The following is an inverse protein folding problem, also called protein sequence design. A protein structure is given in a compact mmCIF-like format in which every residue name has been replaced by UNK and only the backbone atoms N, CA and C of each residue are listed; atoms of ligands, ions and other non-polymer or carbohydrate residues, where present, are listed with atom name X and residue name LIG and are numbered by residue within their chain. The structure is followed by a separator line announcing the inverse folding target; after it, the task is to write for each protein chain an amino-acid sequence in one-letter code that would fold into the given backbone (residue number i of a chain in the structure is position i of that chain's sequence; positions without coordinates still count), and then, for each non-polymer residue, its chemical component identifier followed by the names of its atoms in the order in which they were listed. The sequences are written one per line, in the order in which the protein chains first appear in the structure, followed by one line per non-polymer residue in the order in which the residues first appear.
data_IF_122577878904
#
_entry.id   IF_122577878904
#
_cell.length_a   1.000
_cell.length_b   1.000
_cell.length_c   1.000
_cell.angle_alpha   90.00
_cell.angle_beta   90.00
_cell.angle_gamma   90.00
#
_symmetry.space_group_name_H-M   'P 1'
#
loop_
_entity.id
_entity.type
_entity.pdbx_description
1 polymer ?
#
# COMPACT_ATOMS: atom_id res chain seq x y z
N UNK A 1 26.46 16.19 9.10
CA UNK A 1 25.50 15.40 9.80
C UNK A 1 24.66 14.82 9.21
N UNK A 2 24.65 14.44 7.62
CA UNK A 2 24.30 13.49 6.55
C UNK A 2 25.22 12.13 6.56
N UNK A 3 25.84 11.95 7.38
CA UNK A 3 26.90 11.20 7.34
C UNK A 3 26.51 9.76 8.65
N UNK A 4 25.74 9.84 9.27
CA UNK A 4 25.40 8.58 10.36
C UNK A 4 24.15 8.05 9.53
N UNK A 5 23.46 8.24 8.43
CA UNK A 5 22.21 7.58 8.22
C UNK A 5 22.48 6.93 7.38
N UNK A 6 22.58 5.62 6.98
CA UNK A 6 21.62 5.33 5.77
C UNK A 6 20.45 5.74 4.87
N UNK A 7 20.07 5.66 3.58
CA UNK A 7 19.41 6.52 2.82
C UNK A 7 18.07 5.61 3.34
N UNK A 8 17.59 4.66 3.39
CA UNK A 8 16.59 4.34 4.02
C UNK A 8 15.93 4.52 5.61
N UNK A 9 17.01 4.73 6.10
CA UNK A 9 16.85 5.20 7.16
C UNK A 9 16.44 6.98 7.24
N UNK A 10 16.94 7.56 6.68
CA UNK A 10 16.96 9.19 6.80
C UNK A 10 15.69 9.22 6.01
N UNK A 11 15.20 7.94 4.76
CA UNK A 11 13.42 8.13 4.64
C UNK A 11 12.69 7.73 5.45
N UNK A 12 12.93 6.99 6.23
CA UNK A 12 11.88 6.33 7.34
C UNK A 12 12.06 7.62 8.83
N UNK A 13 13.05 8.49 9.07
CA UNK A 13 13.18 9.26 9.64
C UNK A 13 12.10 10.54 9.36
N UNK A 14 12.31 11.11 7.73
CA UNK A 14 11.44 12.03 6.91
C UNK A 14 10.11 11.57 7.42
N UNK A 15 9.43 10.67 7.60
CA UNK A 15 8.36 9.66 7.30
C UNK A 15 7.37 9.43 8.70
N UNK A 16 8.34 9.81 9.63
CA UNK A 16 7.97 9.78 11.11
C UNK A 16 7.86 11.08 11.57
N UNK A 17 8.24 12.10 11.26
CA UNK A 17 8.45 13.96 11.51
C UNK A 17 7.03 14.08 12.10
N UNK A 18 6.77 14.98 13.09
CA UNK A 18 4.95 14.98 13.30
C UNK A 18 5.07 16.19 12.81
N UNK A 19 3.95 16.27 12.11
CA UNK A 19 3.80 17.40 10.81
C UNK A 19 3.49 17.62 9.73
N UNK A 20 4.98 16.49 9.35
CA UNK A 20 5.42 16.62 7.93
C UNK A 20 4.12 15.48 7.36
N UNK A 21 3.74 15.77 6.20
CA UNK A 21 2.78 15.00 5.14
C UNK A 21 4.11 14.28 4.42
N UNK A 22 3.66 12.82 3.88
CA UNK A 22 4.31 12.08 2.73
C UNK A 22 4.48 12.86 1.47
N UNK A 23 3.23 13.37 1.27
CA UNK A 23 3.77 14.63 0.01
C UNK A 23 5.00 16.08 0.34
N UNK A 24 4.49 16.33 1.34
CA UNK A 24 5.80 17.32 1.49
C UNK A 24 7.13 16.81 1.47
N UNK A 25 7.48 15.37 2.34
CA UNK A 25 8.36 14.85 2.32
C UNK A 25 9.13 14.73 0.98
N UNK A 26 7.71 14.25 -0.12
CA UNK A 26 8.12 13.71 -1.27
C UNK A 26 8.56 15.12 -2.12
N UNK A 27 8.17 16.17 -1.96
CA UNK A 27 8.25 17.50 -2.68
C UNK A 27 10.06 17.57 -2.03
N UNK A 28 10.28 17.99 -0.72
CA UNK A 28 11.48 18.42 -0.37
C UNK A 28 12.82 17.24 -0.82
N UNK A 29 12.45 16.04 -1.21
CA UNK A 29 13.41 15.39 -2.21
C UNK A 29 13.73 15.91 -3.28
N UNK A 30 12.41 16.22 -3.95
CA UNK A 30 12.79 16.48 -5.35
C UNK A 30 13.18 17.77 -5.37
N UNK A 31 13.71 18.50 -4.30
CA UNK A 31 14.61 20.06 -4.17
C UNK A 31 13.56 21.19 -4.13
N UNK A 32 12.14 21.15 -3.84
CA UNK A 32 11.14 22.55 -3.10
C UNK A 32 11.58 22.73 -1.75
N UNK A 33 12.14 23.71 -1.79
CA UNK A 33 12.56 24.55 -0.42
C UNK A 33 11.51 24.71 -0.04
N UNK A 34 11.38 24.81 1.65
CA UNK A 34 10.06 25.02 2.25
C UNK A 34 10.75 25.28 3.73
N UNK A 35 11.12 26.79 4.41
CA UNK A 35 11.12 26.95 5.18
C UNK A 35 10.94 26.33 6.88
N UNK A 36 9.97 26.18 6.84
CA UNK A 36 8.78 25.09 7.74
C UNK A 36 9.30 23.46 7.43
N UNK A 37 9.58 23.49 6.53
CA UNK A 37 9.75 21.25 6.52
C UNK A 37 11.60 21.49 6.87
N UNK A 38 12.18 22.63 6.47
CA UNK A 38 13.35 22.52 6.86
C UNK A 38 13.64 22.67 8.43
N UNK A 39 13.03 24.14 8.98
CA UNK A 39 12.60 23.80 10.82
C UNK A 39 12.34 22.73 11.50
N UNK A 40 11.22 22.21 10.61
CA UNK A 40 10.77 20.77 11.49
C UNK A 40 12.18 19.33 11.42
N UNK A 41 12.75 19.49 10.47
CA UNK A 41 13.71 18.48 10.06
C UNK A 41 14.47 18.73 11.26
N UNK A 42 14.84 19.90 11.60
CA UNK A 42 16.31 20.34 12.35
C UNK A 42 15.97 20.32 13.57
N UNK A 43 14.51 20.41 14.18
CA UNK A 43 14.28 20.63 15.35
C UNK A 43 14.09 19.10 15.85
N UNK A 44 13.72 17.89 15.06
CA UNK A 44 13.32 16.51 14.96
C UNK A 44 15.16 16.08 15.23
N UNK A 45 16.23 16.62 14.04
CA UNK A 45 17.08 16.07 14.40
C UNK A 45 17.95 16.39 15.87
N UNK A 46 17.57 16.96 16.43
CA UNK A 46 18.16 17.60 17.82
C UNK A 46 17.84 16.65 18.88
N UNK A 47 16.34 16.15 19.10
CA UNK A 47 15.76 15.16 19.54
C UNK A 47 16.23 13.67 19.75
N UNK A 48 17.41 13.90 20.61
CA UNK A 48 18.02 12.32 20.69
C UNK A 48 17.06 10.85 20.95
N UNK A 49 16.19 11.57 21.83
CA UNK A 49 15.11 10.09 21.97
C UNK A 49 14.61 9.56 20.92
N UNK A 50 13.81 10.85 19.95
CA UNK A 50 13.19 10.61 19.15
C UNK A 50 13.62 9.74 17.95
N UNK A 51 15.28 10.48 17.67
CA UNK A 51 16.30 9.29 17.17
C UNK A 51 16.57 8.18 17.56
N UNK A 52 16.61 7.77 19.02
CA UNK A 52 16.79 6.68 18.87
C UNK A 52 15.92 5.58 19.38
N UNK A 53 14.70 5.89 19.69
CA UNK A 53 13.36 5.15 19.35
C UNK A 53 13.26 4.81 17.86
N UNK A 54 13.46 5.80 16.84
CA UNK A 54 13.63 5.76 15.75
C UNK A 54 14.37 4.55 14.74
N UNK A 55 15.56 4.49 15.67
CA UNK A 55 16.40 3.85 15.32
C UNK A 55 16.23 2.11 15.96
N UNK A 56 15.66 2.09 16.64
CA UNK A 56 15.12 0.59 17.22
C UNK A 56 13.51 0.23 16.57
N UNK A 57 12.94 1.29 16.56
CA UNK A 57 11.74 0.81 15.11
C UNK A 57 12.37 0.45 13.79
N UNK A 58 13.17 1.58 13.26
CA UNK A 58 13.86 0.52 12.05
C UNK A 58 14.62 -0.67 12.14
N UNK A 59 15.34 -0.92 12.96
CA UNK A 59 16.13 -1.95 13.01
C UNK A 59 15.32 -3.41 13.29
N UNK A 60 14.06 -3.02 13.92
CA UNK A 60 12.79 -4.01 13.57
C UNK A 60 11.92 -4.58 12.50
N UNK A 61 12.34 -3.45 11.93
CA UNK A 61 11.68 -4.04 10.88
C UNK A 61 12.41 -5.35 9.85
N UNK A 62 10.96 -6.35 9.82
CA UNK A 62 11.74 -7.35 9.55
C UNK A 62 11.19 -7.56 7.73
N UNK A 63 10.05 -7.29 7.86
CA UNK A 63 9.21 -6.96 6.30
C UNK A 63 10.15 -6.81 5.72
N UNK A 64 9.88 -7.29 4.31
CA UNK A 64 10.54 -6.46 2.72
C UNK A 64 9.33 -5.44 2.54
N UNK A 65 10.40 -4.45 1.83
CA UNK A 65 9.76 -2.78 1.50
C UNK A 65 10.26 -2.49 0.19
N UNK A 66 9.57 -1.59 0.04
CA UNK A 66 10.32 -0.95 -1.40
C UNK A 66 9.75 0.44 -0.51
N UNK A 67 11.19 1.34 -1.00
CA UNK A 67 10.98 2.91 -0.79
C UNK A 67 10.76 3.70 -2.28
N UNK A 68 10.09 4.69 -1.92
CA UNK A 68 9.77 5.53 -3.22
C UNK A 68 11.09 5.90 -4.16
N UNK A 69 12.17 5.71 -3.58
CA UNK A 69 13.55 5.97 -4.44
C UNK A 69 14.08 4.60 -4.82
N UNK A 70 13.16 3.46 -4.68
CA UNK A 70 13.93 2.42 -5.31
C UNK A 70 13.26 2.43 -6.64
N UNK A 71 14.54 1.70 -7.53
CA UNK A 71 13.94 1.67 -9.59
C UNK A 71 12.52 1.10 -9.37
N UNK A 72 12.45 -0.17 -8.74
CA UNK A 72 11.27 -0.78 -8.50
C UNK A 72 9.96 -0.70 -7.95
N UNK A 73 10.09 1.05 -7.88
CA UNK A 73 8.73 1.63 -7.41
C UNK A 73 7.68 1.97 -8.50
N UNK A 74 6.39 1.85 -8.15
CA UNK A 74 5.26 1.73 -9.08
C UNK A 74 5.54 3.31 -9.49
N UNK A 75 6.19 3.53 -10.88
CA UNK A 75 6.18 4.76 -11.60
C UNK A 75 4.28 5.62 -11.37
N UNK A 76 3.75 4.78 -11.73
CA UNK A 76 1.80 5.81 -11.47
C UNK A 76 2.02 5.91 -10.31
N UNK A 77 2.24 5.49 -9.16
CA UNK A 77 2.49 5.96 -7.86
C UNK A 77 3.01 6.42 -7.70
N UNK A 78 4.51 6.48 -7.33
CA UNK A 78 5.44 7.57 -6.90
C UNK A 78 4.59 9.16 -8.18
N UNK A 79 4.19 9.13 -9.56
CA UNK A 79 4.05 10.57 -9.99
C UNK A 79 2.43 11.00 -9.32
N UNK A 80 2.05 10.42 -7.89
CA UNK A 80 1.38 10.46 -7.15
C UNK A 80 1.11 11.75 -6.49
N UNK A 81 0.06 13.08 -5.72
CA UNK A 81 0.49 14.08 -5.41
C UNK A 81 0.55 13.47 -3.91
N UNK A 82 0.58 12.20 -3.36
CA UNK A 82 1.12 12.13 -1.70
C UNK A 82 1.13 10.56 -1.61
N UNK A 83 2.57 10.17 -2.50
CA UNK A 83 2.66 8.74 -2.08
C UNK A 83 3.82 8.28 -1.08
N UNK A 84 3.27 7.19 -0.88
CA UNK A 84 3.71 6.35 0.05
C UNK A 84 5.44 6.37 -0.13
N UNK A 85 6.01 6.51 0.76
CA UNK A 85 7.20 6.58 0.79
C UNK A 85 7.70 5.04 1.29
N UNK A 86 7.10 4.81 1.91
CA UNK A 86 7.61 3.21 2.09
C UNK A 86 6.18 2.35 1.27
N UNK A 87 6.52 1.00 0.87
CA UNK A 87 5.62 -0.32 0.84
C UNK A 87 6.04 -1.52 1.23
N UNK A 88 5.37 -1.89 2.23
CA UNK A 88 5.81 -2.11 2.59
C UNK A 88 4.88 -4.04 2.27
N UNK A 89 5.48 -5.40 1.97
CA UNK A 89 5.13 -6.26 1.31
C UNK A 89 5.49 -7.71 0.84
N UNK A 90 3.89 -8.42 0.81
CA UNK A 90 4.27 -10.08 1.41
C UNK A 90 4.27 -10.47 -0.42
N UNK A 91 4.74 -11.16 -0.70
CA UNK A 91 4.19 -12.52 -1.99
C UNK A 91 5.09 -11.91 -3.15
N UNK A 92 4.37 -11.79 -4.51
CA UNK A 92 5.11 -11.83 -5.65
C UNK A 92 5.30 -10.56 -5.49
N UNK A 93 6.33 -9.51 -5.55
CA UNK A 93 6.84 -8.11 -5.45
C UNK A 93 6.91 -7.90 -7.50
N UNK A 94 6.79 -9.16 -7.97
CA UNK A 94 7.16 -8.52 -9.89
C UNK A 94 5.75 -8.14 -10.30
N UNK A 95 5.07 -8.55 -9.37
CA UNK A 95 3.91 -7.79 -10.16
C UNK A 95 3.44 -6.34 -10.06
N UNK A 96 4.35 -5.70 -9.16
CA UNK A 96 4.62 -4.54 -9.08
C UNK A 96 4.73 -3.25 -10.79
N UNK A 97 5.69 -3.82 -11.11
CA UNK A 97 6.49 -3.79 -12.33
C UNK A 97 5.47 -3.85 -13.85
N UNK A 98 4.40 -4.95 -13.53
CA UNK A 98 3.57 -4.65 -14.66
C UNK A 98 2.71 -3.78 -15.12
N UNK A 99 2.24 -3.53 -16.43
CA UNK A 99 1.15 -2.07 -16.46
C UNK A 99 0.20 -2.46 -16.63
N UNK A 100 -0.46 -3.64 -16.75
CA UNK A 100 -1.85 -3.96 -16.66
C UNK A 100 -2.44 -3.90 -15.26
N UNK A 101 -2.61 -2.89 -14.38
CA UNK A 101 -3.42 -2.86 -13.31
C UNK A 101 -4.67 -2.27 -13.04
N UNK A 102 -5.54 -3.17 -12.55
CA UNK A 102 -7.18 -2.65 -12.83
C UNK A 102 -7.58 -2.83 -11.61
N UNK A 103 -7.87 -1.88 -10.64
CA UNK A 103 -8.47 -1.67 -9.46
C UNK A 103 -10.02 -1.89 -9.46
N UNK A 104 -10.71 -3.15 -9.03
CA UNK A 104 -11.92 -3.18 -8.69
C UNK A 104 -12.03 -3.31 -7.06
N UNK A 105 -13.41 -2.14 -7.00
CA UNK A 105 -14.05 -1.19 -5.75
C UNK A 105 -15.27 -1.45 -6.22
N UNK A 106 -16.08 -1.57 -4.47
CA UNK A 106 -17.38 -1.20 -4.28
C UNK A 106 -17.72 -1.44 -2.87
N UNK A 107 -19.22 -1.31 -2.38
CA UNK A 107 -19.68 -1.02 -1.39
C UNK A 107 -18.72 -2.72 -0.49
N UNK A 108 -19.24 -2.33 1.03
CA UNK A 108 -18.94 -3.14 1.67
C UNK A 108 -19.99 -4.46 2.48
N UNK A 109 -21.22 -3.55 1.97
CA UNK A 109 -22.53 -4.28 1.54
C UNK A 109 -22.64 -4.38 0.35
N UNK A 110 -22.94 -5.82 -0.04
CA UNK A 110 -23.18 -5.93 -1.75
C UNK A 110 -24.65 -7.05 -1.76
N UNK A 111 -25.18 -6.63 -2.39
CA UNK A 111 -25.96 -7.31 -2.77
C UNK A 111 -25.52 -8.36 -4.28
N UNK A 112 -26.56 -9.90 -4.29
CA UNK A 112 -26.44 -10.79 -5.43
C UNK A 112 -26.28 -10.42 -6.81
N UNK A 113 -26.73 -9.22 -7.42
CA UNK A 113 -26.58 -8.95 -8.35
C UNK A 113 -25.52 -8.10 -8.78
N UNK A 114 -24.73 -7.79 -7.47
CA UNK A 114 -23.41 -6.59 -7.67
C UNK A 114 -22.40 -7.63 -7.61
N UNK A 115 -22.79 -8.98 -6.88
CA UNK A 115 -21.55 -10.26 -6.76
C UNK A 115 -21.58 -10.88 -7.89
N UNK A 116 -22.58 -11.08 -8.69
CA UNK A 116 -22.58 -11.52 -9.39
C UNK A 116 -22.27 -10.76 -10.65
N UNK A 117 -22.58 -8.95 -11.11
CA UNK A 117 -21.92 -8.48 -11.82
C UNK A 117 -20.39 -8.79 -12.24
N UNK A 118 -19.50 -8.73 -10.79
CA UNK A 118 -18.27 -8.77 -10.51
C UNK A 118 -17.84 -9.91 -11.01
N UNK A 119 -18.35 -10.87 -10.88
CA UNK A 119 -17.87 -12.31 -11.13
C UNK A 119 -18.07 -12.33 -12.11
N UNK A 120 -18.82 -12.01 -13.21
CA UNK A 120 -19.30 -12.01 -15.03
C UNK A 120 -17.32 -10.95 -15.92
N UNK A 121 -17.87 -9.97 -14.83
CA UNK A 121 -16.73 -8.83 -15.58
C UNK A 121 -15.52 -9.52 -15.18
N UNK A 122 -14.94 -10.03 -14.36
CA UNK A 122 -13.44 -10.58 -14.20
C UNK A 122 -13.79 -11.68 -14.68
N UNK A 123 -14.76 -12.82 -15.04
CA UNK A 123 -14.44 -14.11 -15.31
C UNK A 123 -14.17 -13.65 -16.87
N UNK A 124 -14.71 -12.60 -17.54
CA UNK A 124 -14.39 -12.31 -19.17
C UNK A 124 -13.68 -11.76 -19.29
N UNK A 125 -12.14 -11.58 -18.32
CA UNK A 125 -10.49 -11.33 -18.15
C UNK A 125 -9.94 -12.54 -17.92
N UNK A 126 -10.22 -13.80 -18.09
CA UNK A 126 -9.93 -14.92 -18.46
C UNK A 126 -8.65 -14.78 -19.28
N UNK A 127 -7.59 -14.95 -19.38
CA UNK A 127 -6.52 -15.18 -20.55
C UNK A 127 -6.05 -14.14 -20.29
N UNK A 128 -5.98 -12.39 -20.00
CA UNK A 128 -5.60 -11.47 -20.47
C UNK A 128 -4.52 -11.25 -19.26
N UNK A 129 -3.45 -10.10 -19.79
CA UNK A 129 -2.66 -9.73 -18.47
C UNK A 129 -2.65 -9.06 -17.83
N UNK A 130 -4.07 -9.01 -17.04
CA UNK A 130 -4.22 -8.09 -16.60
C UNK A 130 -4.32 -8.19 -14.95
N UNK A 131 -4.07 -7.57 -13.95
CA UNK A 131 -4.13 -7.93 -12.76
C UNK A 131 -4.95 -7.14 -11.95
N UNK A 132 -5.99 -7.93 -11.05
CA UNK A 132 -6.78 -7.11 -10.30
C UNK A 132 -6.19 -6.45 -8.87
N UNK A 133 -6.20 -5.63 -9.00
CA UNK A 133 -6.20 -4.80 -7.41
C UNK A 133 -7.20 -4.60 -6.36
N UNK A 134 -7.25 -4.52 -5.43
CA UNK A 134 -8.57 -4.32 -4.80
C UNK A 134 -7.87 -3.64 -3.04
N UNK A 135 -8.55 -3.72 -2.18
CA UNK A 135 -8.44 -3.54 -1.06
C UNK A 135 -8.68 -4.73 0.03
N UNK A 136 -9.00 -5.47 -0.26
CA UNK A 136 -9.23 -6.31 0.79
C UNK A 136 -10.35 -6.37 1.95
N UNK A 137 -11.13 -5.79 2.10
CA UNK A 137 -12.18 -4.90 2.73
C UNK A 137 -13.55 -6.17 2.78
N UNK A 138 -14.49 -6.20 3.30
CA UNK A 138 -15.22 -6.68 2.98
C UNK A 138 -16.54 -6.44 1.61
N UNK A 139 -17.22 -7.04 1.34
CA UNK A 139 -17.98 -7.07 0.41
C UNK A 139 -17.08 -6.99 -0.93
N UNK A 140 -17.21 -5.96 -1.70
CA UNK A 140 -16.81 -5.44 -3.35
C UNK A 140 -15.60 -6.31 -3.22
N UNK A 141 -14.46 -5.69 -2.26
CA UNK A 141 -13.19 -6.29 -2.49
C UNK A 141 -12.37 -7.42 -2.31
N UNK A 142 -13.52 -8.72 -1.31
CA UNK A 142 -13.30 -9.76 -1.20
C UNK A 142 -13.82 -10.46 -2.46
N UNK A 143 -14.94 -10.54 -3.25
CA UNK A 143 -15.60 -10.57 -4.33
C UNK A 143 -14.29 -10.51 -5.50
N UNK A 144 -14.00 -9.43 -5.50
CA UNK A 144 -12.81 -8.95 -6.81
C UNK A 144 -11.66 -10.00 -6.38
N UNK A 145 -11.05 -10.17 -5.65
CA UNK A 145 -10.14 -11.23 -5.01
C UNK A 145 -10.54 -12.55 -5.27
N UNK A 146 -11.57 -13.09 -4.60
CA UNK A 146 -12.03 -14.18 -4.82
C UNK A 146 -12.24 -14.83 -6.68
N UNK A 147 -13.04 -13.95 -7.05
CA UNK A 147 -13.28 -14.09 -8.20
C UNK A 147 -11.76 -13.61 -9.50
N UNK A 148 -10.85 -12.98 -9.30
CA UNK A 148 -9.79 -13.27 -9.39
C UNK A 148 -9.00 -14.98 -9.55
N UNK A 149 -8.68 -15.20 -8.27
CA UNK A 149 -8.30 -16.35 -7.87
C UNK A 149 -8.62 -17.54 -8.69
N UNK A 150 -9.93 -17.22 -8.62
CA UNK A 150 -10.82 -18.69 -9.08
C UNK A 150 -10.77 -18.58 -10.87
N UNK A 151 -10.58 -17.46 -11.38
CA UNK A 151 -10.39 -16.87 -12.68
C UNK A 151 -8.96 -17.31 -13.03
N UNK A 152 -8.08 -17.40 -12.17
CA UNK A 152 -6.27 -17.49 -12.11
C UNK A 152 -5.89 -16.26 -12.69
N UNK A 153 -6.66 -15.36 -12.56
CA UNK A 153 -6.12 -13.96 -12.96
C UNK A 153 -4.79 -13.79 -11.51
N UNK A 154 -3.63 -12.95 -11.93
CA UNK A 154 -3.22 -12.48 -10.68
C UNK A 154 -4.07 -11.40 -9.58
N UNK A 155 -3.84 -11.36 -8.63
CA UNK A 155 -4.04 -10.17 -7.76
C UNK A 155 -3.17 -9.74 -6.88
N UNK A 156 -3.60 -7.99 -6.19
CA UNK A 156 -2.69 -6.85 -5.59
C UNK A 156 -3.87 -6.99 -4.33
N UNK A 157 -3.68 -6.99 -3.32
CA UNK A 157 -4.46 -6.45 -1.77
C UNK A 157 -3.54 -5.96 -1.26
N UNK A 158 -4.15 -4.17 -1.34
CA UNK A 158 -3.42 -3.55 -0.36
C UNK A 158 -4.60 -3.03 0.62
N UNK A 159 -3.54 -3.25 1.87
CA UNK A 159 -4.51 -3.06 3.34
C UNK A 159 -4.25 -2.04 3.89
N UNK A 160 -5.05 -1.30 4.41
CA UNK A 160 -5.10 -0.34 5.50
C UNK A 160 -4.67 -0.67 6.96
N UNK A 161 -3.89 -1.69 6.80
CA UNK A 161 -3.13 -2.05 8.37
C UNK A 161 -1.71 -2.84 7.37
N UNK A 162 -1.04 -2.68 9.22
CA UNK A 162 -0.12 -3.88 8.67
C UNK A 162 -0.22 -5.23 8.11
N UNK A 163 0.69 -5.63 7.66
CA UNK A 163 0.83 -6.71 6.69
C UNK A 163 0.55 -8.46 7.48
N UNK A 164 0.93 -8.41 9.00
CA UNK A 164 0.96 -9.48 9.88
C UNK A 164 -0.53 -9.94 10.44
N UNK A 165 -0.36 -11.23 10.16
CA UNK A 165 -1.61 -11.75 10.71
C UNK A 165 -2.15 -11.59 11.64
N UNK A 166 -2.05 -11.02 12.65
CA UNK A 166 -2.83 -11.02 14.31
C UNK A 166 -3.10 -9.29 13.80
N UNK A 167 -2.62 -8.27 13.17
CA UNK A 167 -3.46 -7.24 12.75
C UNK A 167 -3.90 -7.33 11.35
N UNK A 168 -4.03 -8.00 10.75
CA UNK A 168 -4.92 -8.17 8.96
C UNK A 168 -6.23 -7.80 9.27
N UNK A 169 -6.96 -6.83 8.57
CA UNK A 169 -8.30 -6.76 8.78
C UNK A 169 -8.66 -6.39 7.13
N UNK A 170 -10.21 -6.97 7.04
CA UNK A 170 -11.17 -7.67 7.93
C UNK A 170 -10.61 -8.98 8.53
N UNK A 171 -10.67 -9.60 9.76
CA UNK A 171 -9.94 -10.57 10.39
C UNK A 171 -11.00 -11.90 9.08
N UNK A 172 -12.00 -11.96 8.89
CA UNK A 172 -12.63 -12.68 8.01
C UNK A 172 -11.75 -12.77 6.60
N UNK A 173 -11.15 -12.14 6.35
CA UNK A 173 -10.64 -12.28 5.17
C UNK A 173 -9.25 -12.71 5.44
N UNK A 174 -8.87 -12.93 6.13
CA UNK A 174 -7.15 -13.65 6.65
C UNK A 174 -6.69 -14.81 5.95
N UNK A 175 -7.88 -15.86 6.02
CA UNK A 175 -8.06 -16.69 4.54
C UNK A 175 -8.15 -16.59 3.20
N UNK A 176 -8.88 -15.08 2.96
CA UNK A 176 -8.17 -14.75 1.22
C UNK A 176 -7.16 -14.37 1.13
N UNK A 177 -6.43 -13.69 2.47
CA UNK A 177 -5.38 -12.86 2.48
C UNK A 177 -4.07 -14.03 1.98
N UNK A 178 -4.09 -15.08 2.73
CA UNK A 178 -3.36 -16.31 2.84
C UNK A 178 -3.09 -17.33 0.66
N UNK A 179 -4.37 -17.10 0.66
CA UNK A 179 -4.41 -17.99 -0.86
C UNK A 179 -4.30 -16.89 -2.02
N UNK A 180 -4.27 -15.54 -1.94
CA UNK A 180 -3.95 -14.36 -2.63
C UNK A 180 -1.98 -14.59 -2.92
N UNK A 181 -1.53 -15.13 -1.59
CA UNK A 181 -0.30 -15.76 -1.62
C UNK A 181 0.07 -16.63 -1.93
N UNK A 182 -0.47 -17.62 -1.51
CA UNK A 182 -0.58 -18.98 -2.16
C UNK A 182 -0.79 -19.59 -3.44
N UNK A 183 -1.32 -18.67 -4.44
CA UNK A 183 -1.55 -18.41 -5.51
C UNK A 183 -0.73 -17.47 -6.09
N UNK A 184 0.38 -16.83 -5.51
CA UNK A 184 1.25 -15.90 -6.38
C UNK A 184 0.73 -14.59 -6.77
N UNK A 185 -0.16 -14.35 -5.86
CA UNK A 185 -0.41 -12.50 -5.61
C UNK A 185 0.71 -11.73 -4.17
N UNK A 186 0.12 -10.29 -4.61
CA UNK A 186 0.95 -10.01 -3.21
C UNK A 186 -0.14 -8.88 -2.55
N UNK A 187 0.30 -8.72 -1.18
CA UNK A 187 -0.57 -8.12 0.04
C UNK A 187 0.84 -6.58 0.29
N UNK A 188 0.00 -5.63 -0.14
CA UNK A 188 0.95 -3.89 0.08
C UNK A 188 0.08 -3.47 1.14
N UNK A 189 1.12 -2.66 1.62
CA UNK A 189 0.49 -1.62 2.93
C UNK A 189 1.78 -0.34 3.08
N UNK A 190 1.26 0.65 3.23
CA UNK A 190 1.65 1.82 3.68
C UNK A 190 2.56 1.45 5.07
N UNK A 191 1.78 0.68 5.62
CA UNK A 191 1.97 0.76 7.05
C UNK A 191 2.82 -0.66 7.50
N UNK A 192 4.08 -0.41 8.39
CA UNK A 192 4.42 -1.64 8.85
C UNK A 192 4.00 -2.91 9.53
N UNK A 193 4.18 -4.47 9.61
CA UNK A 193 3.68 -5.67 9.78
C UNK A 193 2.83 -5.39 11.27
N UNK A 194 3.10 -5.05 11.97
CA UNK A 194 2.21 -4.93 13.39
C UNK A 194 1.49 -3.82 13.73
N UNK A 195 1.76 -2.62 12.65
CA UNK A 195 0.34 -1.62 12.73
C UNK A 195 -0.64 -1.70 12.96
N UNK A 196 -1.57 -1.53 13.59
CA UNK A 196 -3.17 -1.83 13.77
C UNK A 196 -3.88 -1.52 13.45
N UNK A 197 -5.29 -2.04 12.70
CA UNK A 197 -5.92 -0.89 11.63
C UNK A 197 -6.26 0.27 12.18
N UNK A 198 -7.05 1.10 11.71
CA UNK A 198 -7.27 2.64 12.70
C UNK A 198 -8.17 2.78 11.30
N UNK A 199 -8.88 3.49 11.92
CA UNK A 199 -10.89 4.16 10.70
C UNK A 199 -9.76 5.21 9.68
N UNK A 200 -9.14 5.91 9.91
CA UNK A 200 -8.32 7.01 8.90
C UNK A 200 -7.91 6.07 7.87
N UNK A 201 -6.95 4.96 8.30
CA UNK A 201 -6.07 4.63 7.26
C UNK A 201 -6.85 4.14 5.93
N UNK A 202 -8.20 3.06 6.42
CA UNK A 202 -9.08 2.89 5.23
C UNK A 202 -9.06 4.12 3.50
N UNK A 203 -9.48 5.27 4.25
CA UNK A 203 -9.72 6.13 3.35
C UNK A 203 -8.27 6.79 2.53
N UNK A 204 -7.31 6.90 3.61
CA UNK A 204 -6.03 6.95 3.56
C UNK A 204 -5.05 6.15 2.18
N UNK A 205 -5.27 4.66 2.31
CA UNK A 205 -5.58 3.64 1.45
C UNK A 205 -5.54 3.58 0.01
N UNK A 206 -6.97 3.98 -0.32
CA UNK A 206 -7.71 4.27 -1.55
C UNK A 206 -6.54 5.20 -2.18
N UNK A 207 -6.13 6.20 -1.94
CA UNK A 207 -5.08 6.43 -3.11
C UNK A 207 -3.67 5.84 -3.74
N UNK A 208 -3.64 5.08 -3.10
CA UNK A 208 -2.84 3.64 -3.22
C UNK A 208 -3.52 3.00 -4.25
N UNK A 209 -4.58 2.47 -4.12
CA UNK A 209 -5.51 1.49 -4.76
C UNK A 209 -5.82 2.20 -6.67
N UNK A 210 -5.94 3.61 -6.33
CA UNK A 210 -5.78 4.52 -7.35
C UNK A 210 -4.83 4.54 -8.40
N UNK A 211 -3.91 5.01 -7.36
CA UNK A 211 -2.11 5.34 -8.22
C UNK A 211 -1.53 4.37 -8.67
N UNK A 212 -1.51 2.84 -8.07
CA UNK A 212 -1.07 1.88 -9.02
C UNK A 212 -1.50 1.61 -10.18
N UNK A 213 -2.98 1.48 -10.30
CA UNK A 213 -4.04 0.95 -11.72
C UNK A 213 -3.91 1.87 -12.78
N UNK A 214 -3.95 1.36 -13.75
CA UNK A 214 -4.22 1.83 -15.20
C UNK A 214 -5.86 2.49 -15.44
N UNK A 215 -6.85 1.84 -14.81
CA UNK A 215 -8.09 2.46 -14.76
C UNK A 215 -9.20 1.63 -13.21
N UNK A 216 -9.75 2.37 -13.01
CA UNK A 216 -10.78 1.66 -11.65
C UNK A 216 -12.21 1.45 -11.95
N UNK A 217 -12.90 0.51 -11.87
CA UNK A 217 -14.26 -0.14 -11.75
C UNK A 217 -14.53 -0.04 -10.08
N UNK A 218 -15.66 0.95 -10.58
CA UNK A 218 -16.55 0.78 -9.06
C UNK A 218 -17.78 -0.41 -9.67
N UNK A 219 -18.42 -1.21 -8.74
CA UNK A 219 -19.23 -1.92 -9.29
C UNK A 219 -20.90 -1.21 -8.48
N UNK A 220 -20.22 -1.14 -6.91
CA UNK A 220 -21.18 -0.03 -6.19
C UNK A 220 -20.98 0.21 -5.32
N UNK A 221 -21.43 1.02 -5.34
CA UNK A 221 -21.41 2.94 -4.53
C UNK A 221 -22.63 3.05 -3.23
#
# INVERSE_FOLDING_TARGET
MKSDFTTNFYLYFLSRIKGLSHANVWKFLNGEKSPKIETLIEQSQQDKNFIQELHQEFSQLTENYLTILDDDYPKNLKATYDPPLFLFYRGNKKLLKEKNLLTIVGSRTTTDYHISSAQKIIAQLTGTPLIIVSGLARGMDSVAHQAALENKLPTIAVLGSGLDEVVLYPQSNRALAQQIIKQNGLLLSEYSALTPPAIHQFPKRNRILAGLAQATIVISG
#
